data_IF_984976128343
#
_entry.id   IF_984976128343
#
_cell.length_a   1.000
_cell.length_b   1.000
_cell.length_c   1.000
_cell.angle_alpha   90.00
_cell.angle_beta   90.00
_cell.angle_gamma   90.00
#
_symmetry.space_group_name_H-M   'P 1'
#
loop_
_entity.id
_entity.type
_entity.pdbx_description
1 polymer ?
#
# COMPACT_ATOMS: atom_id res chain seq x y z
N UNK A 1 47.74 23.58 45.79
CA UNK A 1 46.32 23.92 45.95
C UNK A 1 45.73 23.46 44.40
N UNK A 2 45.59 22.37 44.08
CA UNK A 2 45.38 21.82 43.22
C UNK A 2 44.39 20.94 42.68
N UNK A 3 43.08 22.01 42.08
CA UNK A 3 41.21 21.07 41.84
C UNK A 3 41.74 20.59 40.47
N UNK A 4 40.93 19.18 40.92
CA UNK A 4 40.69 18.07 39.97
C UNK A 4 39.69 18.43 39.36
N UNK A 5 39.10 18.61 38.16
CA UNK A 5 38.17 18.47 37.43
C UNK A 5 38.06 17.25 36.93
N UNK A 6 36.53 16.78 37.80
CA UNK A 6 36.42 15.37 37.38
C UNK A 6 34.94 15.93 36.06
N UNK A 7 35.67 15.22 34.94
CA UNK A 7 34.41 15.37 33.65
C UNK A 7 33.63 13.90 33.50
N UNK A 8 32.19 14.62 33.87
CA UNK A 8 31.24 13.62 33.73
C UNK A 8 30.93 12.56 32.32
N UNK A 9 31.84 11.30 32.37
CA UNK A 9 31.30 10.97 31.07
C UNK A 9 29.89 10.08 31.77
N UNK A 10 28.48 11.04 30.78
CA UNK A 10 27.21 10.00 30.71
C UNK A 10 27.63 8.80 29.32
N UNK A 11 26.76 8.19 30.05
CA UNK A 11 26.76 6.67 29.02
C UNK A 11 25.73 7.25 27.89
N UNK A 12 26.72 7.28 26.70
CA UNK A 12 25.84 6.69 24.67
C UNK A 12 25.64 5.54 24.87
N UNK A 13 24.14 5.19 25.93
CA UNK A 13 23.89 3.51 25.55
C UNK A 13 23.05 3.81 24.14
N UNK A 14 23.97 3.35 23.22
CA UNK A 14 23.22 2.05 22.23
C UNK A 14 21.84 2.23 21.67
N UNK A 15 21.89 3.26 20.58
CA UNK A 15 21.20 3.47 19.19
C UNK A 15 20.95 1.75 18.66
N UNK A 16 21.36 1.02 18.96
CA UNK A 16 21.49 -0.17 17.84
C UNK A 16 20.48 -1.25 17.86
N UNK A 17 19.60 -0.52 18.62
CA UNK A 17 18.65 -1.72 18.35
C UNK A 17 17.59 -1.70 17.60
N UNK A 18 17.49 -0.32 16.88
CA UNK A 18 15.98 -0.27 15.51
C UNK A 18 16.58 -0.63 14.12
N UNK A 19 18.29 -1.33 14.00
CA UNK A 19 18.25 -1.92 12.40
C UNK A 19 17.57 -3.85 12.50
N UNK A 20 17.08 -4.21 13.61
CA UNK A 20 16.96 -5.73 13.21
C UNK A 20 15.26 -5.72 12.67
N UNK A 21 14.25 -4.66 13.05
CA UNK A 21 12.76 -4.51 13.11
C UNK A 21 13.04 -4.28 11.32
N UNK A 22 14.25 -3.84 10.24
CA UNK A 22 13.63 -3.88 9.04
C UNK A 22 13.80 -5.55 8.32
N UNK A 23 14.23 -6.36 8.72
CA UNK A 23 14.32 -7.62 8.20
C UNK A 23 13.37 -8.43 8.43
N UNK A 24 12.25 -8.07 8.64
CA UNK A 24 10.71 -9.01 8.79
C UNK A 24 10.23 -8.34 7.41
N UNK A 25 9.95 -7.87 6.31
CA UNK A 25 9.44 -7.23 5.38
C UNK A 25 9.98 -8.25 4.30
N UNK A 26 9.39 -9.29 4.37
CA UNK A 26 9.52 -9.89 3.10
C UNK A 26 9.01 -9.29 1.73
N UNK A 27 10.42 -9.27 0.79
CA UNK A 27 10.03 -8.72 -0.06
C UNK A 27 8.77 -9.02 -1.24
N UNK A 28 7.74 -8.15 -1.39
CA UNK A 28 6.71 -8.88 -2.50
C UNK A 28 7.18 -9.32 -3.55
N UNK A 29 7.11 -10.48 -3.77
CA UNK A 29 7.49 -11.67 -4.50
C UNK A 29 8.03 -11.46 -5.85
N UNK A 30 9.10 -11.76 -5.90
CA UNK A 30 9.77 -11.54 -7.48
C UNK A 30 8.65 -12.41 -8.37
N UNK A 31 7.64 -12.24 -9.03
CA UNK A 31 7.04 -12.57 -10.30
C UNK A 31 6.01 -11.36 -11.19
N UNK A 32 6.72 -11.23 -11.82
CA UNK A 32 6.21 -10.06 -13.27
C UNK A 32 7.13 -10.99 -13.97
N UNK A 33 6.25 -11.88 -14.77
CA UNK A 33 7.27 -11.72 -16.28
C UNK A 33 6.93 -10.59 -17.04
N UNK A 34 7.54 -10.42 -18.08
CA UNK A 34 7.37 -9.46 -18.99
C UNK A 34 5.89 -9.28 -19.37
N UNK A 35 5.17 -7.62 -19.36
CA UNK A 35 3.88 -7.50 -19.70
C UNK A 35 3.58 -7.94 -21.13
N UNK A 36 4.22 -9.06 -21.63
CA UNK A 36 3.65 -9.61 -23.01
C UNK A 36 2.43 -8.88 -22.43
N UNK A 37 0.63 -8.17 -23.78
CA UNK A 37 -0.32 -8.39 -23.40
C UNK A 37 -1.00 -9.38 -23.68
N UNK A 38 -1.67 -10.06 -22.70
CA UNK A 38 -2.21 -10.93 -22.34
C UNK A 38 -3.43 -11.01 -22.95
N UNK A 39 -2.68 -12.36 -24.55
CA UNK A 39 -3.77 -12.16 -25.67
C UNK A 39 -5.13 -12.83 -24.94
N UNK A 40 -6.48 -11.77 -25.03
CA UNK A 40 -7.46 -12.93 -24.54
C UNK A 40 -7.71 -14.61 -25.25
N UNK A 41 -7.88 -15.67 -24.67
CA UNK A 41 -8.56 -16.73 -24.93
C UNK A 41 -9.63 -17.35 -24.74
N UNK A 42 -10.08 -18.29 -25.40
CA UNK A 42 -11.24 -18.75 -25.55
C UNK A 42 -10.73 -20.86 -25.02
N UNK A 43 -11.63 -20.63 -24.29
CA UNK A 43 -12.07 -22.39 -23.48
C UNK A 43 -11.33 -22.67 -24.77
N UNK A 44 -11.04 -24.21 -25.02
CA UNK A 44 -11.28 -25.20 -26.22
C UNK A 44 -12.84 -25.41 -26.01
N UNK A 45 -13.02 -25.86 -27.16
CA UNK A 45 -12.95 -25.82 -28.70
C UNK A 45 -12.72 -24.67 -29.10
N UNK A 46 -13.09 -23.55 -28.44
CA UNK A 46 -13.01 -22.25 -29.25
C UNK A 46 -11.25 -21.53 -29.35
N UNK A 47 -11.31 -20.81 -30.73
CA UNK A 47 -10.47 -19.90 -30.50
C UNK A 47 -10.91 -18.29 -30.62
N UNK A 48 -10.27 -17.74 -30.31
CA UNK A 48 -10.19 -15.78 -29.63
C UNK A 48 -9.81 -15.21 -31.62
N UNK A 49 -11.25 -14.40 -31.61
CA UNK A 49 -11.08 -13.74 -32.75
C UNK A 49 -11.46 -11.96 -32.72
N UNK A 50 -9.75 -11.50 -33.56
CA UNK A 50 -9.83 -10.44 -33.46
C UNK A 50 -10.68 -9.27 -33.86
N UNK A 51 -10.97 -9.78 -34.85
CA UNK A 51 -11.69 -9.14 -35.70
C UNK A 51 -13.33 -9.02 -35.21
N UNK A 52 -13.84 -9.83 -34.54
CA UNK A 52 -15.18 -9.89 -34.15
C UNK A 52 -15.02 -9.75 -32.47
N UNK A 53 -13.99 -9.76 -31.95
CA UNK A 53 -13.76 -9.85 -30.36
C UNK A 53 -13.89 -10.67 -29.45
N UNK A 54 -14.20 -11.94 -29.91
CA UNK A 54 -15.59 -12.96 -30.02
C UNK A 54 -14.90 -14.38 -29.96
N UNK A 55 -15.10 -15.66 -29.20
CA UNK A 55 -14.53 -16.66 -29.32
C UNK A 55 -15.25 -17.57 -30.51
N UNK A 56 -14.81 -17.80 -31.45
CA UNK A 56 -15.18 -18.37 -32.55
C UNK A 56 -14.87 -19.88 -32.74
N UNK A 57 -15.83 -20.87 -32.71
CA UNK A 57 -15.14 -22.53 -32.85
C UNK A 57 -14.29 -22.27 -33.53
N UNK A 58 -12.86 -23.10 -33.42
CA UNK A 58 -11.70 -23.69 -34.13
C UNK A 58 -11.64 -24.75 -35.29
N UNK A 59 -10.82 -24.94 -35.46
CA UNK A 59 -10.63 -26.14 -36.27
C UNK A 59 -10.63 -27.22 -35.59
N UNK A 60 -10.57 -27.31 -33.92
CA UNK A 60 -10.76 -28.65 -33.61
C UNK A 60 -11.81 -29.06 -33.05
N UNK A 61 -12.79 -27.90 -33.21
CA UNK A 61 -14.76 -28.00 -33.15
C UNK A 61 -15.28 -29.14 -34.34
N UNK A 62 -14.90 -28.97 -35.18
CA UNK A 62 -14.99 -29.98 -36.25
C UNK A 62 -14.74 -31.81 -35.71
N UNK A 63 -14.13 -31.75 -35.05
CA UNK A 63 -13.14 -33.05 -34.39
C UNK A 63 -14.30 -33.35 -33.30
N UNK A 64 -15.19 -32.81 -32.64
CA UNK A 64 -15.95 -33.34 -31.71
C UNK A 64 -17.17 -33.70 -32.45
N UNK A 65 -17.20 -34.97 -31.81
CA UNK A 65 -18.36 -36.67 -31.64
C UNK A 65 -18.91 -36.81 -30.25
N UNK A 66 -20.26 -36.77 -30.88
CA UNK A 66 -20.88 -37.78 -29.52
C UNK A 66 -21.06 -37.02 -28.63
N UNK A 67 -21.38 -37.11 -27.04
CA UNK A 67 -21.41 -36.82 -25.68
C UNK A 67 -20.38 -35.30 -25.54
N UNK A 68 -19.41 -34.99 -26.59
CA UNK A 68 -18.43 -34.40 -26.38
C UNK A 68 -19.02 -32.77 -26.81
N UNK A 69 -20.25 -33.06 -28.13
CA UNK A 69 -20.61 -32.14 -28.41
C UNK A 69 -22.23 -31.81 -28.11
N UNK A 70 -22.49 -32.11 -26.71
CA UNK A 70 -23.97 -31.64 -26.65
C UNK A 70 -23.04 -31.07 -25.17
N UNK A 71 -23.94 -29.53 -24.47
CA UNK A 71 -23.88 -29.38 -23.41
C UNK A 71 -23.12 -27.64 -23.64
N UNK A 72 -22.00 -27.40 -22.84
CA UNK A 72 -21.63 -25.79 -23.09
C UNK A 72 -21.31 -26.07 -24.39
N UNK A 73 -20.66 -26.84 -25.14
CA UNK A 73 -20.04 -26.69 -26.52
C UNK A 73 -21.01 -26.61 -27.72
N UNK A 74 -22.12 -26.85 -27.67
CA UNK A 74 -23.00 -26.46 -28.75
C UNK A 74 -24.13 -28.17 -28.96
N UNK A 75 -25.00 -28.43 -30.15
CA UNK A 75 -26.06 -29.05 -30.50
C UNK A 75 -25.65 -30.39 -31.09
N UNK A 76 -25.82 -31.42 -31.18
CA UNK A 76 -25.86 -32.65 -32.45
C UNK A 76 -26.98 -32.25 -33.32
N UNK A 77 -26.23 -32.01 -34.89
CA UNK A 77 -27.47 -31.77 -35.88
C UNK A 77 -26.85 -33.61 -36.82
N UNK A 78 -27.38 -34.42 -36.50
CA UNK A 78 -27.08 -35.63 -37.53
C UNK A 78 -25.92 -35.64 -37.13
N UNK A 79 -24.82 -36.38 -37.73
CA UNK A 79 -23.39 -36.73 -37.18
C UNK A 79 -22.27 -35.61 -36.63
N UNK A 80 -22.69 -33.73 -37.49
CA UNK A 80 -22.39 -33.06 -37.00
C UNK A 80 -22.45 -32.28 -35.90
N UNK A 81 -21.65 -31.77 -34.98
CA UNK A 81 -21.70 -30.68 -34.02
C UNK A 81 -21.51 -29.26 -34.74
N UNK A 82 -22.83 -29.17 -34.29
CA UNK A 82 -23.22 -27.18 -34.86
C UNK A 82 -22.94 -26.42 -33.68
N UNK A 83 -22.52 -25.45 -33.86
CA UNK A 83 -21.65 -24.51 -32.58
C UNK A 83 -22.85 -23.80 -32.08
N UNK A 84 -23.29 -23.34 -30.95
CA UNK A 84 -24.47 -22.51 -30.42
C UNK A 84 -24.58 -21.14 -30.69
N UNK A 85 -25.41 -20.50 -30.76
CA UNK A 85 -26.33 -19.44 -31.44
C UNK A 85 -25.57 -18.46 -30.81
N UNK A 86 -24.34 -17.38 -31.46
CA UNK A 86 -23.35 -16.29 -31.04
C UNK A 86 -23.84 -16.08 -29.73
N UNK A 87 -25.07 -15.50 -29.24
CA UNK A 87 -25.28 -15.03 -27.80
C UNK A 87 -24.77 -15.99 -26.40
N UNK A 88 -24.99 -17.27 -26.67
CA UNK A 88 -24.19 -18.52 -26.00
C UNK A 88 -23.12 -18.77 -26.79
N UNK A 89 -22.03 -18.17 -27.38
CA UNK A 89 -20.94 -18.72 -27.22
C UNK A 89 -19.87 -18.33 -25.98
N UNK A 90 -18.94 -18.99 -25.46
CA UNK A 90 -18.27 -18.37 -24.55
C UNK A 90 -17.76 -17.51 -24.49
N UNK A 91 -17.54 -16.38 -23.62
CA UNK A 91 -16.89 -15.49 -23.89
C UNK A 91 -15.47 -15.23 -23.31
N UNK A 92 -14.31 -14.72 -24.49
CA UNK A 92 -13.44 -14.76 -23.95
C UNK A 92 -12.95 -14.36 -22.72
N UNK A 93 -12.22 -15.22 -22.46
CA UNK A 93 -10.97 -14.50 -20.99
C UNK A 93 -9.71 -14.73 -20.67
N UNK A 94 -9.21 -14.16 -19.87
CA UNK A 94 -7.58 -13.77 -20.03
C UNK A 94 -7.15 -15.23 -19.33
N UNK A 95 -7.39 -16.18 -19.06
CA UNK A 95 -6.36 -17.35 -18.56
C UNK A 95 -6.63 -17.21 -16.89
N UNK A 96 -6.45 -15.95 -16.37
CA UNK A 96 -5.59 -15.87 -15.21
C UNK A 96 -7.50 -14.64 -13.97
N UNK A 97 -7.85 -14.72 -13.38
CA UNK A 97 -8.86 -14.14 -12.55
C UNK A 97 -8.55 -13.25 -11.85
N UNK A 98 -7.26 -12.34 -12.40
CA UNK A 98 -6.99 -11.19 -12.40
C UNK A 98 -7.02 -10.16 -13.28
N UNK A 99 -7.33 -10.86 -14.42
CA UNK A 99 -7.78 -10.14 -15.76
C UNK A 99 -9.56 -10.28 -15.82
N UNK A 100 -9.69 -9.21 -16.85
CA UNK A 100 -11.13 -8.91 -16.91
C UNK A 100 -10.70 -8.25 -18.70
N UNK A 101 -11.79 -9.49 -19.20
CA UNK A 101 -11.71 -8.93 -20.63
C UNK A 101 -12.78 -7.60 -20.89
N UNK A 102 -12.44 -6.55 -21.82
CA UNK A 102 -13.24 -5.31 -21.90
C UNK A 102 -12.10 -4.98 -23.28
N UNK A 103 -13.67 -4.65 -24.29
CA UNK A 103 -13.47 -4.17 -25.62
C UNK A 103 -12.19 -4.98 -26.41
N UNK A 104 -11.95 -6.37 -26.43
CA UNK A 104 -11.30 -7.13 -27.06
C UNK A 104 -9.86 -7.20 -26.68
N UNK A 105 -9.41 -6.70 -24.96
CA UNK A 105 -8.28 -6.86 -24.46
C UNK A 105 -8.49 -7.34 -23.02
N UNK A 106 -7.42 -8.00 -22.66
CA UNK A 106 -7.20 -8.44 -21.55
C UNK A 106 -6.84 -7.09 -20.50
N UNK A 107 -7.60 -6.93 -19.51
CA UNK A 107 -6.87 -5.53 -18.67
C UNK A 107 -7.03 -6.05 -17.02
N UNK A 108 -6.16 -6.08 -16.54
CA UNK A 108 -5.83 -6.51 -14.52
C UNK A 108 -7.68 -5.71 -13.98
N UNK A 109 -8.14 -6.42 -14.11
CA UNK A 109 -9.17 -5.83 -13.16
C UNK A 109 -8.68 -6.19 -11.70
N UNK A 110 -8.29 -5.08 -11.31
CA UNK A 110 -8.19 -4.21 -10.07
C UNK A 110 -9.08 -3.24 -9.62
N UNK A 111 -10.40 -4.03 -9.42
CA UNK A 111 -11.87 -3.19 -8.86
C UNK A 111 -11.36 -3.28 -7.27
N UNK A 112 -10.10 -3.33 -6.89
CA UNK A 112 -9.72 -2.68 -5.42
C UNK A 112 -9.66 -1.70 -5.04
N UNK A 113 -10.21 -1.06 -3.87
CA UNK A 113 -10.46 0.23 -3.98
C UNK A 113 -8.98 0.53 -3.62
N UNK A 114 -8.42 1.94 -3.88
CA UNK A 114 -7.31 2.91 -4.31
C UNK A 114 -7.24 2.74 -2.44
N UNK A 115 -6.30 2.81 -1.68
CA UNK A 115 -6.18 2.70 -0.29
C UNK A 115 -5.82 4.43 0.32
N UNK A 116 -5.69 4.91 -1.02
CA UNK A 116 -5.10 6.80 -0.87
C UNK A 116 -5.79 7.08 -1.66
N UNK A 117 -6.95 7.52 -1.16
CA UNK A 117 -7.30 8.94 -1.39
C UNK A 117 -6.67 10.11 -1.01
N UNK A 118 -6.01 11.38 -1.20
CA UNK A 118 -5.51 12.30 -1.07
C UNK A 118 -4.82 13.53 -1.93
N UNK A 119 -3.68 13.80 -1.28
CA UNK A 119 -2.70 14.50 -2.19
C UNK A 119 -1.98 13.62 -3.08
N UNK A 120 -1.71 13.98 -4.43
CA UNK A 120 -0.45 13.07 -4.89
C UNK A 120 0.62 13.47 -5.24
N UNK A 121 0.64 14.73 -4.94
CA UNK A 121 1.55 15.76 -5.27
C UNK A 121 3.46 15.13 -4.71
N UNK A 122 4.64 14.93 -5.33
CA UNK A 122 5.40 13.94 -5.28
C UNK A 122 5.22 12.34 -5.05
N UNK A 123 4.44 12.23 -4.93
CA UNK A 123 4.17 10.56 -4.92
C UNK A 123 4.53 9.79 -6.77
N UNK A 124 4.88 8.80 -6.46
CA UNK A 124 5.47 7.97 -7.82
C UNK A 124 4.24 6.77 -7.94
N UNK A 125 4.43 6.39 -9.18
CA UNK A 125 3.30 5.35 -9.59
C UNK A 125 4.14 4.90 -10.59
N UNK A 126 4.04 3.17 -10.41
CA UNK A 126 4.96 2.47 -11.12
C UNK A 126 3.79 1.32 -11.59
N UNK A 127 3.60 2.14 -13.09
CA UNK A 127 2.56 1.51 -14.06
C UNK A 127 3.04 0.04 -14.46
N UNK A 128 2.61 -1.20 -14.59
CA UNK A 128 2.98 -2.27 -15.47
C UNK A 128 1.94 -2.57 -16.03
N UNK A 129 0.65 -2.08 -15.94
CA UNK A 129 -0.39 -2.12 -17.27
C UNK A 129 -0.55 -1.63 -17.70
N UNK A 130 -1.24 -1.66 -18.58
CA UNK A 130 -1.93 -0.43 -20.03
C UNK A 130 -3.13 -0.85 -20.53
N UNK A 131 -3.92 0.51 -20.00
CA UNK A 131 -5.16 0.49 -20.02
C UNK A 131 -5.13 1.18 -21.31
N UNK A 132 -6.18 1.61 -22.33
CA UNK A 132 -6.13 2.12 -23.71
C UNK A 132 -6.00 3.36 -23.22
N UNK A 133 -6.12 4.32 -22.30
CA UNK A 133 -5.88 5.54 -22.33
C UNK A 133 -4.91 5.90 -21.87
N UNK A 134 -4.32 4.71 -20.81
CA UNK A 134 -2.53 4.81 -20.48
C UNK A 134 -1.58 5.12 -21.90
N UNK A 135 -2.30 3.86 -23.01
CA UNK A 135 -1.97 3.72 -23.98
C UNK A 135 -1.42 5.44 -24.91
N UNK A 136 -2.71 5.55 -25.25
CA UNK A 136 -3.10 6.58 -25.73
C UNK A 136 -2.20 7.96 -25.46
N UNK A 137 -1.96 8.16 -24.43
CA UNK A 137 -1.11 9.32 -23.76
C UNK A 137 0.42 9.03 -23.24
N UNK A 138 0.65 7.76 -24.20
CA UNK A 138 2.12 7.44 -24.56
C UNK A 138 2.72 7.41 -23.30
N UNK A 139 2.07 7.02 -22.11
CA UNK A 139 2.20 6.80 -20.14
C UNK A 139 2.51 5.06 -20.27
N UNK A 140 2.42 3.81 -21.59
CA UNK A 140 2.65 2.34 -21.54
C UNK A 140 4.31 2.22 -21.12
N UNK A 141 4.76 1.29 -20.31
CA UNK A 141 6.15 1.09 -20.30
C UNK A 141 7.16 0.80 -21.44
N UNK A 142 7.94 1.29 -21.73
CA UNK A 142 9.22 1.35 -23.09
C UNK A 142 8.71 -0.10 -23.46
N UNK A 143 9.06 -0.34 -24.77
CA UNK A 143 9.35 -1.78 -25.24
C UNK A 143 10.55 -2.55 -24.73
N UNK A 144 10.15 -3.57 -23.69
CA UNK A 144 11.77 -4.28 -22.93
C UNK A 144 11.52 -3.85 -21.42
N UNK A 145 10.31 -3.03 -20.75
CA UNK A 145 10.61 -2.99 -19.86
C UNK A 145 9.49 -3.40 -19.12
N UNK A 146 9.74 -4.00 -17.87
CA UNK A 146 9.04 -4.53 -16.89
C UNK A 146 7.37 -3.72 -16.53
N UNK A 147 8.28 -2.40 -15.98
CA UNK A 147 7.31 -1.27 -15.66
C UNK A 147 8.00 0.05 -15.98
N UNK A 148 7.24 1.46 -16.28
CA UNK A 148 7.55 2.49 -16.04
C UNK A 148 7.13 3.12 -14.63
N UNK A 149 7.91 4.30 -14.08
CA UNK A 149 7.51 4.98 -13.18
C UNK A 149 7.49 6.27 -13.48
N UNK A 150 6.47 6.77 -12.73
CA UNK A 150 5.96 8.16 -12.83
C UNK A 150 6.27 9.40 -11.81
N UNK A 151 6.39 10.28 -11.46
CA UNK A 151 6.50 11.27 -10.27
C UNK A 151 5.30 12.50 -10.65
N UNK A 152 4.74 12.77 -10.05
CA UNK A 152 3.59 13.39 -9.79
C UNK A 152 4.10 14.99 -9.50
N UNK A 153 3.75 15.93 -10.32
CA UNK A 153 4.35 17.27 -9.97
C UNK A 153 3.60 18.28 -9.78
N UNK A 154 2.18 17.94 -10.40
CA UNK A 154 1.36 18.89 -9.52
C UNK A 154 -0.39 18.30 -9.49
N UNK A 155 -1.13 18.61 -8.83
CA UNK A 155 -2.32 18.29 -9.06
C UNK A 155 -2.99 19.17 -9.14
N UNK A 156 -4.52 19.20 -9.84
CA UNK A 156 -5.59 20.12 -9.77
C UNK A 156 -6.90 19.44 -9.70
N UNK A 157 -7.78 19.42 -9.15
CA UNK A 157 -9.11 19.36 -8.95
C UNK A 157 -10.29 19.46 -9.71
N UNK A 158 -10.81 18.35 -11.24
CA UNK A 158 -11.86 18.57 -11.48
C UNK A 158 -12.91 18.20 -11.95
N UNK A 159 -13.58 17.64 -11.35
CA UNK A 159 -14.83 17.36 -10.97
C UNK A 159 -15.71 17.32 -9.60
N UNK A 160 -15.86 18.56 -8.56
CA UNK A 160 -16.19 18.74 -7.73
C UNK A 160 -15.92 17.94 -6.05
N UNK A 161 -14.51 17.52 -6.55
CA UNK A 161 -13.94 16.38 -5.41
C UNK A 161 -13.71 15.26 -6.05
N UNK A 162 -14.38 14.64 -6.78
CA UNK A 162 -14.34 13.32 -7.20
C UNK A 162 -13.43 12.71 -7.81
N UNK A 163 -12.48 13.28 -8.58
CA UNK A 163 -11.06 13.41 -9.54
C UNK A 163 -10.24 14.35 -9.56
N UNK A 164 -8.96 14.00 -9.56
CA UNK A 164 -8.13 14.94 -9.86
C UNK A 164 -7.39 14.89 -11.04
N UNK A 165 -6.76 15.84 -11.50
CA UNK A 165 -6.03 16.17 -13.22
C UNK A 165 -4.67 15.76 -12.38
N UNK A 166 -3.45 14.84 -13.19
CA UNK A 166 -1.92 14.96 -12.26
C UNK A 166 -1.14 15.16 -13.42
N UNK A 167 -0.37 16.10 -14.00
CA UNK A 167 0.71 16.19 -14.18
C UNK A 167 2.08 15.10 -13.25
N UNK A 168 2.28 14.37 -14.75
CA UNK A 168 3.23 13.28 -14.28
C UNK A 168 4.48 13.91 -15.34
N UNK A 169 5.42 13.40 -14.83
CA UNK A 169 7.24 13.19 -15.75
C UNK A 169 7.06 12.02 -15.43
N UNK A 170 8.10 11.15 -16.31
CA UNK A 170 8.77 9.97 -16.25
C UNK A 170 10.56 10.17 -15.17
N UNK A 171 10.27 9.14 -14.20
CA UNK A 171 11.03 9.43 -12.61
C UNK A 171 11.69 8.09 -12.72
N UNK A 172 13.05 8.53 -12.32
CA UNK A 172 13.89 6.63 -11.99
C UNK A 172 13.94 6.95 -10.35
N UNK A 173 14.43 6.10 -9.84
CA UNK A 173 14.70 5.66 -8.52
C UNK A 173 15.84 6.13 -8.22
N UNK A 174 16.06 6.89 -7.52
CA UNK A 174 17.70 7.85 -7.10
C UNK A 174 18.08 6.97 -5.56
N UNK A 175 17.86 6.68 -4.91
CA UNK A 175 17.88 5.42 -3.82
C UNK A 175 16.52 4.06 -4.13
N UNK A 176 16.85 3.39 -4.67
CA UNK A 176 16.09 1.90 -4.53
C UNK A 176 15.47 1.24 -3.34
N UNK A 177 14.49 1.20 -3.15
CA UNK A 177 13.05 1.48 -3.70
C UNK A 177 12.36 2.85 -3.02
N UNK A 178 13.18 3.61 -1.97
CA UNK A 178 12.72 4.71 -1.21
C UNK A 178 12.34 5.72 -1.56
N UNK A 179 13.14 6.15 -2.58
CA UNK A 179 13.31 7.55 -3.69
C UNK A 179 13.11 7.94 -5.08
N UNK A 180 11.79 8.53 -5.67
CA UNK A 180 12.15 8.79 -6.94
C UNK A 180 12.17 10.29 -7.06
N UNK A 181 13.28 10.32 -8.72
CA UNK A 181 13.40 11.71 -9.12
C UNK A 181 13.03 11.92 -10.47
N UNK A 182 12.99 12.98 -11.01
CA UNK A 182 12.30 13.26 -12.17
C UNK A 182 13.45 13.00 -13.36
N UNK A 183 13.57 12.41 -14.09
CA UNK A 183 14.31 11.90 -15.28
C UNK A 183 14.80 13.33 -16.33
N UNK A 184 15.73 13.75 -16.75
CA UNK A 184 16.01 14.80 -16.97
C UNK A 184 15.58 14.65 -18.39
N UNK A 185 14.99 15.61 -18.86
CA UNK A 185 14.37 16.17 -20.06
C UNK A 185 13.00 15.40 -19.84
N UNK A 186 12.19 14.72 -19.07
CA UNK A 186 10.88 14.09 -19.00
C UNK A 186 10.16 15.23 -19.48
N UNK A 187 8.84 14.88 -20.36
CA UNK A 187 7.98 15.11 -20.66
C UNK A 187 6.82 15.22 -19.60
N UNK A 188 6.02 16.56 -19.41
CA UNK A 188 4.84 16.61 -18.38
C UNK A 188 3.86 15.77 -19.71
N UNK A 189 3.40 15.27 -18.75
CA UNK A 189 2.22 14.11 -19.09
C UNK A 189 0.65 14.81 -18.43
N UNK A 190 -0.56 14.77 -18.91
CA UNK A 190 -1.43 14.80 -17.97
C UNK A 190 -2.50 13.21 -17.95
N UNK A 191 -2.91 13.40 -16.49
CA UNK A 191 -3.80 12.05 -16.48
C UNK A 191 -4.71 12.39 -15.01
N UNK A 192 -5.63 11.27 -15.48
CA UNK A 192 -6.87 11.89 -14.00
C UNK A 192 -6.36 10.55 -13.24
N UNK A 193 -6.17 10.90 -11.83
CA UNK A 193 -6.02 9.90 -10.86
C UNK A 193 -7.12 8.73 -10.82
N UNK A 194 -8.33 8.76 -11.60
CA UNK A 194 -9.08 7.36 -11.61
C UNK A 194 -8.14 6.34 -12.49
N UNK A 195 -7.82 7.07 -13.81
CA UNK A 195 -7.23 6.18 -14.60
C UNK A 195 -6.07 5.76 -14.30
N UNK A 196 -5.28 6.51 -13.46
CA UNK A 196 -4.09 5.89 -12.66
C UNK A 196 -4.59 4.62 -11.94
N UNK A 197 -5.29 4.86 -11.04
CA UNK A 197 -6.05 3.59 -10.37
C UNK A 197 -6.64 2.82 -10.97
N UNK A 198 -7.37 2.69 -12.35
CA UNK A 198 -7.60 1.93 -12.64
C UNK A 198 -6.81 0.85 -13.60
N UNK A 199 -5.88 1.34 -13.67
CA UNK A 199 -4.76 0.86 -14.11
C UNK A 199 -4.05 -0.08 -13.36
N UNK A 200 -3.95 -0.25 -11.83
CA UNK A 200 -3.56 -0.80 -11.25
C UNK A 200 -2.24 -0.29 -10.68
N UNK A 201 -1.67 0.72 -11.10
CA UNK A 201 -0.59 1.57 -10.97
C UNK A 201 -0.37 1.78 -9.54
N UNK A 202 0.66 0.66 -8.52
CA UNK A 202 1.19 1.03 -7.47
C UNK A 202 1.84 2.28 -7.24
N UNK A 203 1.16 2.81 -6.31
CA UNK A 203 1.52 4.35 -5.99
C UNK A 203 2.44 4.27 -4.39
N UNK A 204 3.54 4.76 -4.06
CA UNK A 204 4.53 4.64 -3.35
C UNK A 204 5.23 6.56 -2.96
N UNK A 205 4.55 6.73 -1.78
CA UNK A 205 5.22 8.19 -1.60
C UNK A 205 5.57 8.54 -0.22
N UNK A 206 5.52 10.09 0.32
CA UNK A 206 5.36 10.47 1.83
C UNK A 206 3.84 10.41 2.57
N UNK A 207 3.71 9.94 3.29
CA UNK A 207 2.49 10.32 3.81
C UNK A 207 2.22 10.83 5.36
N UNK A 208 1.37 11.77 5.94
CA UNK A 208 1.99 12.00 7.01
C UNK A 208 0.17 12.12 7.59
N UNK A 209 0.11 12.38 9.20
CA UNK A 209 -1.22 12.56 9.37
C UNK A 209 -1.15 11.95 11.31
N UNK A 210 -2.04 12.16 12.19
CA UNK A 210 -1.80 11.88 13.65
C UNK A 210 -1.70 10.32 13.40
N UNK A 211 -1.32 10.51 14.98
CA UNK A 211 -0.99 8.73 15.02
C UNK A 211 -1.78 8.81 16.66
N UNK A 212 -2.58 7.63 17.08
CA UNK A 212 -3.29 7.56 18.39
C UNK A 212 -2.86 6.43 18.62
N UNK A 213 -1.88 6.22 20.25
CA UNK A 213 -1.69 5.09 20.84
C UNK A 213 -2.66 5.10 21.97
N UNK A 214 -3.59 4.27 22.46
CA UNK A 214 -4.08 4.24 23.45
C UNK A 214 -3.86 2.94 24.13
N UNK A 215 -3.05 2.03 23.59
CA UNK A 215 -2.71 0.95 24.77
C UNK A 215 -1.39 0.79 24.59
N UNK A 216 -0.29 0.28 25.57
CA UNK A 216 1.30 0.54 25.39
C UNK A 216 1.63 -0.90 26.55
N UNK A 217 2.20 -2.46 25.59
CA UNK A 217 2.57 -3.30 26.40
C UNK A 217 4.16 -2.62 26.99
N UNK A 218 4.66 -2.66 27.67
CA UNK A 218 5.96 -2.85 28.05
C UNK A 218 6.59 -4.56 28.34
N UNK A 219 7.27 -4.47 28.17
CA UNK A 219 8.09 -6.13 27.86
C UNK A 219 8.80 -6.40 29.72
N UNK A 220 9.78 -5.01 29.85
CA UNK A 220 10.58 -5.13 31.25
C UNK A 220 9.51 -5.57 32.22
N UNK A 221 8.48 -4.92 32.26
CA UNK A 221 7.74 -4.99 33.24
C UNK A 221 6.42 -5.63 33.06
N UNK A 222 6.15 -6.39 31.98
CA UNK A 222 5.06 -7.34 31.75
C UNK A 222 3.47 -6.39 31.98
N UNK A 223 4.08 -5.19 31.70
CA UNK A 223 2.75 -4.75 31.90
C UNK A 223 2.14 -3.70 31.14
N UNK A 224 0.82 -3.44 30.94
CA UNK A 224 -0.02 -2.84 29.67
C UNK A 224 -0.67 -1.75 31.19
N UNK A 225 -0.56 -0.51 29.96
CA UNK A 225 -0.77 0.54 30.36
C UNK A 225 -1.71 1.05 29.55
N UNK A 226 -3.26 1.66 30.26
CA UNK A 226 -3.73 2.60 29.22
C UNK A 226 -3.20 4.08 29.35
N UNK A 227 -1.82 4.85 28.51
CA UNK A 227 -1.54 5.47 28.63
C UNK A 227 -1.54 5.90 26.89
N UNK A 228 -2.40 6.89 26.95
CA UNK A 228 -2.80 7.87 25.50
C UNK A 228 -1.87 8.54 25.08
N UNK A 229 -0.99 8.62 23.46
CA UNK A 229 -0.43 9.45 22.66
C UNK A 229 -0.88 9.59 21.62
N UNK A 230 -0.69 10.98 21.61
CA UNK A 230 -1.22 11.67 20.10
C UNK A 230 -0.57 12.52 19.83
N UNK A 231 0.67 12.17 18.81
CA UNK A 231 0.99 13.11 17.81
C UNK A 231 1.11 12.76 16.25
N UNK A 232 1.85 13.74 15.43
CA UNK A 232 2.27 13.64 14.70
C UNK A 232 2.95 12.26 13.91
N UNK A 233 2.73 11.90 13.15
CA UNK A 233 3.48 10.67 12.53
C UNK A 233 3.58 10.97 10.22
N UNK A 234 5.12 10.92 10.44
CA UNK A 234 5.50 10.42 8.59
C UNK A 234 5.80 9.38 8.73
N UNK A 235 5.67 8.77 7.26
CA UNK A 235 5.56 7.42 6.89
C UNK A 235 6.17 7.68 5.54
N UNK A 236 6.72 6.35 4.80
CA UNK A 236 6.74 6.04 3.32
C UNK A 236 5.63 4.98 3.52
N UNK A 237 4.96 5.19 2.37
CA UNK A 237 3.76 4.45 2.12
C UNK A 237 4.50 3.04 0.62
N UNK A 238 4.01 2.02 0.76
CA UNK A 238 4.13 1.19 -0.45
C UNK A 238 2.56 0.97 -0.65
N UNK A 239 2.09 1.24 -1.48
CA UNK A 239 0.25 0.82 -2.12
C UNK A 239 0.49 0.05 -3.33
N UNK A 240 -0.13 -1.09 -3.73
CA UNK A 240 -0.48 -1.82 -4.08
C UNK A 240 -2.06 -2.71 -4.05
N UNK A 241 -2.39 -2.43 -5.62
CA UNK A 241 -3.91 -2.79 -5.33
C UNK A 241 -4.88 -3.37 -3.82
N UNK A 242 -5.81 -2.41 -3.85
CA UNK A 242 -5.89 -2.54 -2.55
C UNK A 242 -5.77 -2.76 -1.24
N UNK A 243 -4.65 -2.75 -1.43
CA UNK A 243 -3.81 -2.70 0.19
C UNK A 243 -2.67 -1.78 0.51
N UNK A 244 -2.41 -1.60 1.17
CA UNK A 244 -0.81 -0.80 1.15
C UNK A 244 -0.22 -0.94 2.76
N UNK A 245 1.09 -0.90 2.74
CA UNK A 245 1.32 -0.58 4.08
C UNK A 245 2.66 0.81 4.06
N UNK A 246 2.12 1.22 5.28
CA UNK A 246 3.04 2.67 5.41
C UNK A 246 4.60 1.93 6.64
N UNK A 247 5.62 2.59 6.13
CA UNK A 247 6.62 2.37 6.94
C UNK A 247 6.58 4.09 8.06
N UNK A 248 5.79 3.58 9.30
CA UNK A 248 5.61 5.37 9.94
C UNK A 248 6.69 5.70 11.41
N UNK A 249 7.30 6.66 11.28
CA UNK A 249 7.73 7.65 12.03
C UNK A 249 6.73 8.14 13.03
N UNK A 250 6.80 8.51 14.48
CA UNK A 250 6.52 9.37 15.26
C UNK A 250 6.37 9.71 16.31
N UNK A 251 6.27 11.37 16.33
CA UNK A 251 6.65 11.93 17.70
C UNK A 251 5.85 12.32 18.44
N UNK A 252 5.42 12.10 19.33
CA UNK A 252 4.23 12.49 20.00
C UNK A 252 3.89 13.20 21.68
N UNK A 253 3.27 13.42 21.94
CA UNK A 253 2.64 13.69 23.89
C UNK A 253 1.90 12.12 24.06
N UNK A 254 2.92 12.11 25.28
CA UNK A 254 1.86 10.49 26.28
C UNK A 254 1.60 11.31 27.61
N UNK A 255 0.28 11.20 28.03
CA UNK A 255 -0.31 10.93 29.30
C UNK A 255 0.49 9.79 30.25
N UNK A 256 0.71 9.66 30.81
CA UNK A 256 1.51 8.57 31.78
C UNK A 256 1.14 8.63 32.78
N UNK A 257 0.96 7.73 33.45
CA UNK A 257 0.77 7.55 34.96
C UNK A 257 1.94 7.02 35.86
N UNK A 258 2.39 8.36 36.70
CA UNK A 258 3.47 8.46 37.64
C UNK A 258 3.08 7.68 38.74
N UNK A 259 4.11 7.34 39.67
CA UNK A 259 4.07 6.60 41.02
C UNK A 259 5.16 7.72 41.83
N UNK A 260 4.23 8.25 42.83
CA UNK A 260 5.01 8.70 43.99
C UNK A 260 5.05 7.57 45.28
N UNK A 261 6.24 7.02 45.71
CA UNK A 261 6.64 6.13 46.81
C UNK A 261 7.05 7.13 47.69
N UNK A 262 6.95 6.51 48.96
CA UNK A 262 7.71 7.04 50.16
C UNK A 262 9.23 6.49 50.56
N UNK A 263 9.43 7.02 51.71
CA UNK A 263 10.76 6.16 51.92
C UNK A 263 11.11 4.57 52.50
N UNK A 264 9.51 4.07 52.25
CA UNK A 264 9.47 3.21 52.72
C UNK A 264 9.37 2.05 51.44
N UNK A 265 9.43 2.47 50.19
CA UNK A 265 8.94 2.09 48.72
C UNK A 265 7.51 1.99 48.17
N UNK A 266 5.95 2.19 49.30
CA UNK A 266 4.80 1.97 49.16
C UNK A 266 4.42 3.00 48.64
N UNK A 267 3.52 3.07 47.40
CA UNK A 267 3.12 3.75 46.45
C UNK A 267 1.87 4.44 47.10
N UNK A 268 2.06 5.69 47.50
CA UNK A 268 1.56 7.35 47.82
C UNK A 268 0.21 7.77 47.14
N UNK A 269 0.67 8.06 46.13
CA UNK A 269 -0.02 8.57 45.02
C UNK A 269 0.72 8.27 43.57
N UNK A 270 -0.55 8.61 42.54
CA UNK A 270 -0.52 8.43 40.87
C UNK A 270 -0.49 9.10 39.61
N UNK A 271 -0.18 10.49 39.99
CA UNK A 271 0.24 11.58 39.33
C UNK A 271 0.03 11.69 37.84
N UNK A 272 -0.92 11.91 37.16
CA UNK A 272 -0.36 11.98 35.54
C UNK A 272 0.49 13.10 35.20
N UNK A 273 1.67 12.52 34.19
CA UNK A 273 2.74 12.88 34.28
C UNK A 273 2.35 13.37 32.31
N UNK A 274 3.02 14.58 31.92
CA UNK A 274 3.44 14.58 30.47
C UNK A 274 4.86 13.90 29.90
N UNK A 275 4.93 13.13 29.22
CA UNK A 275 6.11 12.65 28.17
C UNK A 275 6.17 13.22 26.91
N UNK A 276 7.40 12.99 26.49
CA UNK A 276 7.01 12.28 24.85
C UNK A 276 7.22 11.32 24.73
N UNK A 277 6.68 10.71 23.56
CA UNK A 277 7.11 9.48 23.16
C UNK A 277 7.56 9.57 21.60
N UNK A 278 8.54 8.58 21.06
CA UNK A 278 9.02 8.27 19.95
C UNK A 278 8.53 7.05 19.35
N UNK A 279 8.30 6.64 18.33
CA UNK A 279 7.71 5.50 17.94
C UNK A 279 8.18 5.22 16.17
N UNK A 280 8.57 4.23 16.15
CA UNK A 280 8.72 3.53 14.51
C UNK A 280 7.28 2.40 14.45
N UNK A 281 6.90 2.67 12.84
CA UNK A 281 5.90 1.43 13.00
C UNK A 281 5.24 0.77 11.56
N UNK A 282 4.68 -0.19 11.08
CA UNK A 282 3.65 -0.42 10.41
C UNK A 282 2.82 -0.26 9.97
N UNK A 283 1.82 0.54 9.00
CA UNK A 283 0.18 0.93 9.19
C UNK A 283 -0.04 0.15 7.82
N UNK A 284 -1.05 -1.10 7.94
CA UNK A 284 -1.96 -1.28 6.88
C UNK A 284 -2.71 -0.71 6.45
N UNK A 285 -3.13 -0.34 5.68
CA UNK A 285 -4.36 0.57 4.84
C UNK A 285 -5.56 -0.74 4.66
N UNK A 286 -6.27 -0.59 4.95
CA UNK A 286 -7.75 -1.68 5.05
C UNK A 286 -8.36 -0.76 3.99
N UNK A 287 -8.54 -0.97 2.97
CA UNK A 287 -10.02 -0.65 2.19
C UNK A 287 -10.97 -1.36 1.90
N UNK A 288 -12.35 -1.40 2.21
CA UNK A 288 -13.08 -2.37 2.13
C UNK A 288 -14.63 -2.17 0.76
N UNK A 289 -14.35 -0.67 0.54
CA UNK A 289 -15.13 0.14 -0.80
C UNK A 289 -14.58 0.84 -1.21
N UNK A 290 -14.38 1.42 -2.98
CA UNK A 290 -14.09 2.10 -3.66
C UNK A 290 -14.94 3.65 -2.96
N UNK A 291 -14.00 4.44 -2.99
CA UNK A 291 -14.16 5.70 -2.21
C UNK A 291 -14.82 5.82 -1.12
N UNK A 292 -14.06 4.99 0.06
CA UNK A 292 -14.51 5.22 1.45
C UNK A 292 -12.86 5.12 1.59
N UNK A 293 -12.81 5.67 2.89
CA UNK A 293 -11.58 6.09 3.57
C UNK A 293 -10.83 4.94 4.56
N UNK A 294 -9.91 4.67 3.97
CA UNK A 294 -9.09 3.33 3.85
C UNK A 294 -9.06 3.50 5.62
N UNK A 295 -9.35 2.61 6.62
CA UNK A 295 -8.93 2.06 7.94
C UNK A 295 -7.68 1.50 7.98
N UNK A 296 -7.02 2.51 8.98
CA UNK A 296 -5.71 2.04 9.17
C UNK A 296 -5.07 1.05 10.40
N UNK A 297 -4.60 -0.25 10.15
CA UNK A 297 -4.06 -0.92 11.75
C UNK A 297 -3.11 -0.93 11.52
N UNK A 298 -1.99 -0.52 12.57
CA UNK A 298 -0.94 -1.18 12.81
C UNK A 298 -0.16 -1.53 13.54
N UNK A 299 1.02 -1.93 14.14
CA UNK A 299 1.79 -2.12 14.97
C UNK A 299 2.98 -1.52 15.34
N UNK A 300 3.12 -0.73 16.32
CA UNK A 300 4.11 0.23 16.73
C UNK A 300 5.09 -0.07 17.81
N UNK A 301 6.12 0.13 17.54
CA UNK A 301 7.31 0.24 18.56
C UNK A 301 7.98 1.42 19.08
N UNK A 302 7.92 1.58 20.58
CA UNK A 302 8.29 2.78 20.81
C UNK A 302 8.78 3.03 22.23
N UNK A 303 8.94 4.83 22.65
CA UNK A 303 9.49 4.27 23.87
C UNK A 303 9.24 5.79 24.77
N UNK A 304 9.11 5.98 25.88
CA UNK A 304 8.36 7.08 26.76
C UNK A 304 9.84 7.77 27.12
N UNK A 305 10.01 9.00 27.64
CA UNK A 305 10.81 9.50 28.38
C UNK A 305 9.82 10.87 29.08
N UNK A 306 9.96 10.76 29.99
CA UNK A 306 9.07 11.73 31.11
C UNK A 306 10.66 12.49 31.81
N UNK A 307 9.84 13.88 31.59
CA UNK A 307 11.29 14.60 32.57
C UNK A 307 11.32 14.19 34.05
N UNK A 308 12.99 13.91 34.21
CA UNK A 308 13.79 13.79 35.59
C UNK A 308 12.97 14.70 36.80
N UNK A 309 11.86 14.72 37.97
CA UNK A 309 11.40 14.89 38.51
C UNK A 309 11.74 13.79 40.19
N UNK A 310 12.58 14.55 40.58
CA UNK A 310 12.87 14.07 42.06
C UNK A 310 11.54 13.51 43.00
N UNK A 311 10.81 13.69 42.77
CA UNK A 311 9.36 12.95 43.33
C UNK A 311 8.27 12.22 42.70
N UNK A 312 8.64 12.48 41.66
CA UNK A 312 7.54 11.61 40.47
C UNK A 312 8.43 10.62 39.97
N UNK A 313 8.43 9.21 40.26
CA UNK A 313 9.18 8.44 38.90
C UNK A 313 8.27 7.64 37.97
N UNK A 314 8.84 7.85 36.93
CA UNK A 314 8.25 6.65 35.97
C UNK A 314 8.70 5.12 35.89
N UNK A 315 8.40 4.24 36.16
CA UNK A 315 9.02 3.04 35.82
C UNK A 315 9.37 2.69 34.48
N UNK A 316 8.75 2.72 33.79
CA UNK A 316 9.12 2.49 32.85
C UNK A 316 9.40 3.50 31.57
N UNK A 317 10.72 4.26 32.30
CA UNK A 317 10.65 5.29 31.56
C UNK A 317 12.31 5.11 30.77
N UNK A 318 11.83 5.18 29.29
CA UNK A 318 12.88 4.92 28.23
C UNK A 318 12.77 3.26 28.18
N UNK A 319 11.87 2.83 29.04
CA UNK A 319 11.59 1.16 28.30
C UNK A 319 11.06 1.13 26.92
N UNK A 320 11.41 -0.03 26.06
CA UNK A 320 10.53 -0.26 25.31
C UNK A 320 9.23 -0.80 25.34
N UNK A 321 7.93 -0.13 24.48
CA UNK A 321 6.51 -0.39 25.00
C UNK A 321 6.47 -0.88 23.03
N UNK A 322 5.22 -1.70 23.04
CA UNK A 322 4.51 -2.25 21.82
C UNK A 322 3.69 -1.44 21.74
N UNK A 323 2.91 -1.67 20.77
CA UNK A 323 1.28 -1.32 20.09
C UNK A 323 0.47 -1.54 19.27
N UNK A 324 -0.69 -2.01 18.99
CA UNK A 324 -1.47 -1.85 17.77
C UNK A 324 -2.14 -0.67 17.89
N UNK A 325 -2.12 -0.07 17.01
CA UNK A 325 -2.23 1.45 16.31
C UNK A 325 -3.82 1.27 15.85
N UNK A 326 -5.05 1.88 15.81
CA UNK A 326 -6.00 1.87 15.11
C UNK A 326 -6.12 2.92 14.92
N UNK A 327 -6.39 3.57 13.61
CA UNK A 327 -7.21 4.87 13.26
C UNK A 327 -7.38 5.17 11.74
N UNK A 328 -7.82 6.31 11.60
CA UNK A 328 -8.39 6.86 10.21
C UNK A 328 -7.44 7.84 9.82
N UNK A 329 -7.39 7.79 8.80
CA UNK A 329 -6.24 9.18 8.26
C UNK A 329 -7.21 9.97 8.12
N UNK A 330 -6.80 11.46 8.69
CA UNK A 330 -7.28 12.62 8.66
C UNK A 330 -6.63 13.97 7.59
N UNK A 331 -5.85 13.44 7.31
CA UNK A 331 -4.57 14.42 6.22
C UNK A 331 -5.38 14.27 5.10
N UNK A 332 -6.05 13.43 4.09
CA UNK A 332 -6.96 13.38 2.62
C UNK A 332 -7.97 14.14 2.87
N UNK A 333 -7.77 15.69 2.34
CA UNK A 333 -8.32 16.17 1.84
C UNK A 333 -8.71 16.63 0.62
#
# INVERSE_FOLDING_TARGET
>A
MSSKLKAARGPLASCWGLWGLLGLLAAPGAHAADPTPIAPKCDLPYAYDAGTKACKPSAAFKDLKGELCTGNFGTLAGEECKPPAADKMPKPNCGDSRFRFKEGQCFVDDSTPSSSEGDYVGDCFTIRGVTPALRDKGMAPPPGADYRLMLVTSQKDISDGKDRELKVVDAEFFWKPLWCVTKGGAEVKTIKASELVESGAARRGWVFGAMVVPFKYYKEGGSQTGNLSVGPYAGWRYSRNGSGFTLAVSAALSTIQGEVRDSANNIIDRPQLVGYTAAVGVLWDISKRPGARPFQLGFVVGQDRVGRSNVTKFQQNGETWFALQVGYRFTDN
#
